data_IF_751982323182
#
_entry.id   IF_751982323182
#
_cell.length_a   1.000
_cell.length_b   1.000
_cell.length_c   1.000
_cell.angle_alpha   90.00
_cell.angle_beta   90.00
_cell.angle_gamma   90.00
#
_symmetry.space_group_name_H-M   'P 1'
#
loop_
_entity.id
_entity.type
_entity.pdbx_description
1 polymer ?
#
# COMPACT_ATOMS: atom_id res chain seq x y z
N UNK A 1 40.30 -66.28 -6.45
CA UNK A 1 38.71 -66.43 -6.55
C UNK A 1 38.04 -66.01 -5.34
N UNK A 2 37.65 -64.72 -5.01
CA UNK A 2 36.96 -63.33 -4.17
C UNK A 2 35.79 -63.25 -4.58
N UNK A 3 34.65 -63.73 -3.82
CA UNK A 3 33.07 -63.94 -3.92
C UNK A 3 32.55 -62.75 -2.91
N UNK A 4 32.60 -61.79 -4.01
CA UNK A 4 31.54 -60.78 -3.51
C UNK A 4 29.79 -60.71 -3.50
N UNK A 5 29.75 -60.71 -1.93
CA UNK A 5 28.69 -61.20 -1.19
C UNK A 5 27.91 -59.69 -1.48
N UNK A 6 26.58 -59.57 -2.39
CA UNK A 6 25.89 -58.80 -2.25
C UNK A 6 25.06 -58.43 -1.39
N UNK A 7 25.27 -57.81 -0.91
CA UNK A 7 24.17 -57.13 0.72
C UNK A 7 22.88 -56.62 0.13
N UNK A 8 22.10 -56.94 -0.12
CA UNK A 8 20.45 -56.76 -0.32
C UNK A 8 20.15 -55.73 0.80
N UNK A 9 19.81 -54.44 0.31
CA UNK A 9 19.37 -53.41 1.54
C UNK A 9 17.69 -53.54 0.99
N UNK A 10 16.90 -54.06 1.95
CA UNK A 10 15.96 -53.32 2.05
C UNK A 10 15.28 -52.26 1.95
N UNK A 11 14.52 -51.28 1.35
CA UNK A 11 13.96 -50.29 1.50
C UNK A 11 13.14 -50.87 2.40
N UNK A 12 12.72 -50.28 3.44
CA UNK A 12 11.91 -50.47 4.70
C UNK A 12 10.57 -49.23 4.11
N UNK A 13 10.07 -49.49 3.31
CA UNK A 13 8.51 -48.89 2.92
C UNK A 13 7.86 -47.92 3.92
N UNK A 14 7.99 -47.02 4.90
CA UNK A 14 7.55 -46.56 5.50
C UNK A 14 6.43 -45.44 4.89
N UNK A 15 5.25 -45.47 4.23
CA UNK A 15 4.56 -44.93 3.76
C UNK A 15 4.60 -43.21 4.74
N UNK A 16 4.55 -41.85 4.74
CA UNK A 16 4.55 -41.41 5.15
C UNK A 16 2.84 -40.84 5.91
N UNK A 17 2.73 -40.56 7.16
CA UNK A 17 1.47 -40.70 7.22
C UNK A 17 1.18 -39.71 7.42
N UNK A 18 0.44 -39.22 6.55
CA UNK A 18 -0.12 -37.53 6.72
C UNK A 18 -0.72 -37.58 8.18
N UNK A 19 -0.32 -37.07 9.07
CA UNK A 19 -0.44 -36.35 10.23
C UNK A 19 -1.57 -35.24 10.28
N UNK A 20 -2.70 -35.57 10.30
CA UNK A 20 -3.83 -34.76 10.45
C UNK A 20 -3.79 -33.78 11.52
N UNK A 21 -3.37 -32.53 11.23
CA UNK A 21 -3.06 -31.93 12.48
C UNK A 21 -4.50 -31.61 12.86
N UNK A 22 -4.50 -32.02 14.05
CA UNK A 22 -5.46 -31.39 15.00
C UNK A 22 -6.36 -30.06 14.98
N UNK A 23 -6.76 -29.53 14.54
CA UNK A 23 -8.06 -28.54 14.31
C UNK A 23 -7.32 -27.77 15.67
N UNK A 24 -6.41 -26.70 15.91
CA UNK A 24 -6.48 -25.80 17.31
C UNK A 24 -7.86 -25.18 17.19
N UNK A 25 -8.77 -25.80 18.03
CA UNK A 25 -10.25 -24.66 18.21
C UNK A 25 -10.09 -23.53 19.09
N UNK A 26 -8.68 -23.42 20.10
CA UNK A 26 -8.39 -22.32 20.70
C UNK A 26 -8.28 -20.91 19.68
N UNK A 27 -7.15 -21.36 18.72
CA UNK A 27 -7.19 -20.59 17.47
C UNK A 27 -7.98 -20.38 16.97
N UNK A 28 -8.89 -21.11 16.08
CA UNK A 28 -9.33 -20.80 15.21
C UNK A 28 -10.99 -19.83 16.10
N UNK A 29 -11.36 -20.24 17.38
CA UNK A 29 -12.55 -19.01 18.15
C UNK A 29 -11.44 -17.54 18.19
N UNK A 30 -10.35 -17.56 18.46
CA UNK A 30 -9.80 -16.45 18.28
C UNK A 30 -9.59 -15.81 16.96
N UNK A 31 -9.34 -16.64 15.80
CA UNK A 31 -9.53 -16.20 14.59
C UNK A 31 -11.19 -15.30 14.06
N UNK A 32 -12.36 -16.21 14.75
CA UNK A 32 -13.20 -15.74 14.50
C UNK A 32 -13.80 -14.42 14.84
N UNK A 33 -13.21 -14.39 16.27
CA UNK A 33 -14.09 -13.39 17.18
C UNK A 33 -12.94 -12.01 16.74
N UNK A 34 -11.78 -12.13 16.39
CA UNK A 34 -11.10 -10.97 15.14
C UNK A 34 -11.73 -10.77 13.97
N UNK A 35 -11.93 -11.86 13.17
CA UNK A 35 -12.83 -11.55 11.88
C UNK A 35 -14.32 -10.79 12.03
N UNK A 36 -14.94 -11.18 13.46
CA UNK A 36 -16.42 -10.18 13.46
C UNK A 36 -15.94 -9.17 13.90
N UNK A 37 -14.84 -8.31 14.81
CA UNK A 37 -14.27 -7.70 14.97
C UNK A 37 -13.90 -6.64 13.86
N UNK A 38 -13.51 -7.15 12.57
CA UNK A 38 -12.95 -6.57 11.77
C UNK A 38 -14.69 -6.36 10.56
N UNK A 39 -15.61 -7.57 10.25
CA UNK A 39 -16.37 -7.41 9.53
C UNK A 39 -17.71 -6.62 10.29
N UNK A 40 -18.02 -6.23 11.23
CA UNK A 40 -18.74 -5.69 11.70
C UNK A 40 -18.60 -4.09 11.42
N UNK A 41 -17.98 -3.08 11.42
CA UNK A 41 -17.42 -1.89 11.07
C UNK A 41 -17.97 -1.75 9.61
N UNK A 42 -17.56 -3.33 8.90
CA UNK A 42 -18.00 -3.45 7.18
C UNK A 42 -19.51 -3.30 6.93
N UNK A 43 -20.05 -4.41 7.56
CA UNK A 43 -21.07 -4.65 7.89
C UNK A 43 -22.11 -3.05 7.85
N UNK A 44 -21.86 -2.29 8.82
CA UNK A 44 -22.64 -1.38 9.48
C UNK A 44 -22.15 -0.38 8.33
N UNK A 45 -21.46 0.15 7.66
CA UNK A 45 -20.87 0.59 6.32
C UNK A 45 -21.90 0.17 5.58
N UNK A 46 -21.71 -0.52 4.77
CA UNK A 46 -22.62 -1.73 3.59
C UNK A 46 -23.97 -1.49 4.28
N UNK A 47 -24.70 -1.67 5.20
CA UNK A 47 -26.30 -1.39 5.84
C UNK A 47 -26.23 0.03 6.19
N UNK A 48 -25.90 0.42 6.37
CA UNK A 48 -25.60 2.58 6.09
C UNK A 48 -25.87 2.77 5.21
N UNK A 49 -25.25 2.40 4.40
CA UNK A 49 -25.06 3.01 3.00
C UNK A 49 -26.59 3.09 1.95
N UNK A 50 -27.23 1.74 2.26
CA UNK A 50 -28.30 1.16 1.16
C UNK A 50 -29.38 1.81 2.15
N UNK A 51 -29.17 2.50 3.16
CA UNK A 51 -30.87 3.00 4.04
C UNK A 51 -31.16 4.15 3.58
N UNK A 52 -32.36 4.21 3.40
CA UNK A 52 -32.67 6.03 3.28
C UNK A 52 -32.67 6.66 4.35
N UNK A 53 -32.31 8.04 4.32
CA UNK A 53 -32.41 9.00 5.02
C UNK A 53 -33.02 9.21 6.70
N UNK A 54 -34.60 8.58 6.17
CA UNK A 54 -35.02 8.18 7.47
C UNK A 54 -34.71 7.15 8.26
N UNK A 55 -34.26 6.40 7.59
CA UNK A 55 -33.71 5.07 8.43
C UNK A 55 -32.17 5.50 9.06
N UNK A 56 -31.42 6.00 8.48
CA UNK A 56 -30.27 6.38 8.67
C UNK A 56 -30.06 7.58 9.81
N UNK A 57 -31.39 8.56 9.91
CA UNK A 57 -31.14 9.10 11.07
C UNK A 57 -31.82 8.82 12.28
N UNK A 58 -32.99 8.09 12.03
CA UNK A 58 -34.24 7.95 13.09
C UNK A 58 -33.74 6.12 13.31
N UNK A 59 -33.28 5.45 12.29
CA UNK A 59 -33.16 4.19 12.95
C UNK A 59 -31.55 3.27 13.79
N UNK A 60 -32.22 2.19 13.68
CA UNK A 60 -30.44 1.54 14.50
C UNK A 60 -29.65 0.86 13.46
N UNK A 61 -28.46 1.78 13.26
CA UNK A 61 -27.19 1.44 12.35
C UNK A 61 -26.92 0.18 11.95
N UNK A 62 -27.56 -0.82 13.20
CA UNK A 62 -27.05 -2.09 12.57
C UNK A 62 -28.20 -3.15 12.02
N UNK A 63 -29.97 -2.34 12.04
CA UNK A 63 -30.93 -2.89 11.51
C UNK A 63 -30.50 -2.86 10.18
N UNK A 64 -30.99 -4.14 9.39
CA UNK A 64 -31.21 -4.21 7.83
C UNK A 64 -31.82 -2.76 6.82
N UNK A 65 -31.29 -2.96 5.99
CA UNK A 65 -32.07 -1.73 4.89
C UNK A 65 -33.40 -1.97 4.72
N UNK A 66 -34.57 -1.58 5.03
CA UNK A 66 -36.17 -1.95 4.77
C UNK A 66 -36.75 -0.57 4.98
N UNK A 67 -37.18 0.10 3.37
CA UNK A 67 -37.06 -0.65 2.14
C UNK A 67 -34.92 -0.56 2.00
N UNK A 68 -34.68 -0.84 1.03
CA UNK A 68 -33.72 -0.98 0.53
C UNK A 68 -33.53 0.75 -0.19
N UNK A 69 -32.61 1.40 -0.58
CA UNK A 69 -31.94 2.77 -1.21
C UNK A 69 -30.99 2.92 -1.73
N UNK A 70 -30.91 3.42 -3.28
CA UNK A 70 -29.62 3.82 -3.55
C UNK A 70 -29.51 5.27 -3.59
N UNK A 71 -30.55 5.76 -2.90
CA UNK A 71 -30.41 7.24 -3.27
C UNK A 71 -29.22 7.97 -2.38
N UNK A 72 -28.84 7.35 -2.01
CA UNK A 72 -27.50 7.96 -0.80
C UNK A 72 -26.03 8.03 -2.11
N UNK A 73 -26.13 7.03 -2.64
CA UNK A 73 -25.19 7.00 -3.70
C UNK A 73 -24.83 7.69 -4.72
N UNK A 74 -26.13 8.21 -5.30
CA UNK A 74 -27.13 9.19 -6.10
C UNK A 74 -26.27 10.17 -5.97
N UNK A 75 -26.74 10.57 -4.64
CA UNK A 75 -26.58 11.66 -3.95
C UNK A 75 -24.80 12.43 -3.76
N UNK A 76 -24.16 10.88 -3.54
CA UNK A 76 -23.12 11.10 -2.40
C UNK A 76 -22.14 11.20 -3.96
N UNK A 77 -22.61 10.67 -5.32
CA UNK A 77 -22.12 11.17 -6.56
C UNK A 77 -21.79 12.13 -6.99
N UNK A 78 -22.93 13.08 -6.72
CA UNK A 78 -23.18 14.32 -7.19
C UNK A 78 -22.45 15.34 -6.16
N UNK A 79 -22.70 14.99 -4.95
CA UNK A 79 -22.31 16.40 -3.75
C UNK A 79 -20.91 16.14 -4.16
N UNK A 80 -20.11 15.37 -4.51
CA UNK A 80 -18.39 15.16 -4.01
C UNK A 80 -18.06 14.96 -5.22
N UNK A 81 -18.81 15.08 -6.80
CA UNK A 81 -18.00 15.11 -7.89
C UNK A 81 -17.51 14.34 -8.28
N UNK A 82 -17.80 12.81 -7.92
CA UNK A 82 -16.89 11.53 -7.59
C UNK A 82 -16.29 11.32 -8.85
N UNK A 83 -16.83 11.47 -9.85
CA UNK A 83 -15.84 11.25 -11.31
C UNK A 83 -14.16 11.96 -11.03
N UNK A 84 -14.60 13.43 -10.85
CA UNK A 84 -13.68 14.32 -10.36
C UNK A 84 -12.74 13.97 -9.53
N UNK A 85 -12.80 13.83 -8.32
CA UNK A 85 -12.36 13.38 -7.00
C UNK A 85 -11.69 11.93 -7.56
N UNK A 86 -12.19 11.01 -7.56
CA UNK A 86 -11.72 9.93 -8.23
C UNK A 86 -10.61 9.64 -9.17
N UNK A 87 -10.93 11.13 -10.04
CA UNK A 87 -9.70 10.77 -11.42
C UNK A 87 -8.03 11.48 -10.67
N UNK A 88 -8.57 12.63 -10.13
CA UNK A 88 -7.77 13.65 -9.14
C UNK A 88 -6.47 12.20 -8.39
N UNK A 89 -7.42 11.77 -7.23
CA UNK A 89 -6.76 10.70 -6.75
C UNK A 89 -6.25 9.89 -7.40
N UNK A 90 -7.11 9.18 -8.55
CA UNK A 90 -5.93 8.44 -9.22
C UNK A 90 -4.85 8.57 -9.36
N UNK A 91 -4.88 9.99 -10.06
CA UNK A 91 -3.81 10.77 -10.75
C UNK A 91 -2.71 10.96 -9.55
N UNK A 92 -2.80 11.24 -9.21
CA UNK A 92 -2.15 11.76 -7.09
C UNK A 92 -1.49 10.27 -6.68
N UNK A 93 -2.25 9.01 -6.85
CA UNK A 93 -1.86 8.19 -6.42
C UNK A 93 -0.92 7.44 -7.38
N UNK A 94 -1.03 7.24 -8.36
CA UNK A 94 -0.38 6.43 -9.46
C UNK A 94 0.92 7.43 -9.69
N UNK A 95 1.02 8.29 -9.94
CA UNK A 95 1.76 9.30 -9.26
C UNK A 95 3.30 8.99 -8.37
N UNK A 96 2.27 8.99 -7.41
CA UNK A 96 3.64 8.68 -5.80
C UNK A 96 3.92 7.36 -5.98
N UNK A 97 3.34 6.34 -6.64
CA UNK A 97 3.37 4.93 -6.85
C UNK A 97 4.74 4.88 -7.29
N UNK A 98 4.80 5.54 -8.59
CA UNK A 98 5.28 4.98 -9.71
C UNK A 98 6.92 5.72 -9.70
N UNK A 99 6.60 7.36 -8.93
CA UNK A 99 7.90 8.02 -8.56
C UNK A 99 8.69 7.38 -7.27
N UNK A 100 7.88 6.70 -6.32
CA UNK A 100 8.01 6.03 -4.96
C UNK A 100 9.18 5.15 -5.08
N UNK A 101 8.40 4.09 -6.26
CA UNK A 101 9.25 3.03 -6.55
C UNK A 101 10.68 2.85 -7.59
N UNK A 102 10.51 3.90 -8.28
CA UNK A 102 11.81 3.99 -9.01
C UNK A 102 12.60 4.89 -8.20
N UNK A 103 12.34 5.91 -7.73
CA UNK A 103 13.17 7.03 -6.77
C UNK A 103 13.89 5.69 -5.90
N UNK A 104 13.08 4.66 -4.94
CA UNK A 104 13.56 4.19 -3.49
C UNK A 104 14.26 2.95 -4.44
N UNK A 105 14.32 2.83 -5.49
CA UNK A 105 14.98 1.41 -6.34
C UNK A 105 16.28 1.74 -6.52
N UNK A 106 16.42 2.76 -7.33
CA UNK A 106 17.64 3.64 -7.82
C UNK A 106 18.50 4.32 -6.62
N UNK A 107 17.54 4.73 -5.54
CA UNK A 107 18.62 5.74 -3.87
C UNK A 107 19.01 3.48 -3.05
N UNK A 108 18.10 3.05 -3.11
CA UNK A 108 18.97 2.08 -2.29
C UNK A 108 20.11 1.41 -3.17
N UNK A 109 20.06 0.86 -4.77
CA UNK A 109 20.63 0.44 -5.50
C UNK A 109 22.40 1.15 -5.04
N UNK A 110 21.76 2.78 -5.68
CA UNK A 110 23.31 3.24 -5.09
C UNK A 110 23.87 3.30 -3.67
N UNK A 111 23.01 3.32 -2.56
CA UNK A 111 23.57 3.05 -1.64
C UNK A 111 23.71 1.56 -1.44
N UNK A 112 23.37 0.41 -1.52
CA UNK A 112 23.82 -0.90 -1.21
C UNK A 112 25.25 -1.14 -2.03
N UNK A 113 25.38 -0.84 -3.86
CA UNK A 113 26.86 -1.16 -3.76
C UNK A 113 27.76 0.01 -4.00
N UNK A 114 27.27 1.16 -2.88
CA UNK A 114 28.75 2.21 -2.83
C UNK A 114 28.86 1.96 -0.87
N UNK A 115 28.36 1.14 -0.30
CA UNK A 115 28.03 0.98 1.65
C UNK A 115 29.26 1.35 2.12
N UNK A 116 30.26 1.15 1.42
CA UNK A 116 31.66 1.43 2.05
C UNK A 116 32.18 2.84 1.78
N UNK A 117 31.71 3.46 1.17
CA UNK A 117 31.83 4.87 0.95
C UNK A 117 30.76 5.74 2.21
N UNK A 118 31.44 6.28 2.76
CA UNK A 118 30.93 7.06 4.12
C UNK A 118 29.59 8.05 3.11
N UNK A 119 29.60 8.52 2.45
CA UNK A 119 28.71 9.29 1.83
C UNK A 119 27.43 8.39 1.69
N UNK A 120 27.59 7.19 1.23
CA UNK A 120 26.09 6.64 0.99
C UNK A 120 25.84 5.72 2.26
N UNK A 121 26.24 5.43 3.12
CA UNK A 121 25.67 4.84 4.23
C UNK A 121 25.02 6.03 5.22
N UNK A 122 25.98 7.30 5.02
CA UNK A 122 25.46 8.36 5.68
C UNK A 122 23.86 8.65 5.42
N UNK A 123 23.71 8.77 4.07
CA UNK A 123 22.53 9.22 3.10
C UNK A 123 21.90 8.22 3.58
N UNK A 124 21.81 6.88 3.76
CA UNK A 124 20.90 5.84 4.39
C UNK A 124 20.23 6.63 5.59
N UNK A 125 21.44 6.44 6.58
CA UNK A 125 20.66 6.94 8.19
C UNK A 125 20.02 7.91 8.10
N UNK A 126 20.07 8.82 7.15
CA UNK A 126 19.80 10.32 6.82
C UNK A 126 18.33 10.26 6.76
N UNK A 127 17.72 9.17 5.29
CA UNK A 127 16.57 9.33 5.29
C UNK A 127 16.17 8.08 6.19
N UNK A 128 16.85 7.54 6.62
CA UNK A 128 15.99 6.94 8.27
C UNK A 128 15.57 7.85 9.09
N UNK A 129 15.75 8.91 9.30
CA UNK A 129 15.97 9.62 9.97
C UNK A 129 14.69 10.61 9.87
N UNK A 130 14.50 10.65 8.35
CA UNK A 130 13.92 11.56 8.15
C UNK A 130 12.30 10.79 8.12
N UNK A 131 11.84 9.76 8.24
CA UNK A 131 11.05 8.95 8.81
C UNK A 131 10.34 9.56 9.57
N UNK A 132 10.90 9.69 10.88
CA UNK A 132 10.47 10.42 12.14
C UNK A 132 9.70 11.51 12.05
N UNK A 133 9.72 12.41 11.23
CA UNK A 133 9.35 13.67 10.93
C UNK A 133 7.72 13.54 10.46
N UNK A 134 7.05 13.87 11.29
CA UNK A 134 5.56 13.83 10.95
C UNK A 134 5.37 14.98 10.24
N UNK A 135 4.55 14.70 9.05
CA UNK A 135 3.78 16.29 8.39
C UNK A 135 3.06 16.58 9.07
N UNK A 136 2.38 17.10 9.66
CA UNK A 136 2.00 18.42 10.97
C UNK A 136 3.31 19.56 11.31
N UNK A 137 4.32 18.46 11.40
CA UNK A 137 5.57 19.76 11.66
C UNK A 137 5.97 20.43 10.75
N UNK A 138 5.99 19.90 9.13
CA UNK A 138 6.62 20.59 8.31
C UNK A 138 5.55 20.91 7.35
N UNK A 139 4.22 20.84 7.78
CA UNK A 139 3.41 21.15 6.74
C UNK A 139 3.13 22.81 6.43
N UNK A 140 3.13 23.72 7.43
CA UNK A 140 3.42 25.26 6.83
C UNK A 140 4.29 25.26 5.88
N UNK A 141 5.93 24.73 6.40
CA UNK A 141 6.30 25.19 5.48
C UNK A 141 6.51 24.92 4.14
N UNK A 142 6.10 23.40 3.60
CA UNK A 142 5.84 22.95 2.89
C UNK A 142 4.36 24.03 1.70
N UNK A 143 3.50 24.02 2.85
CA UNK A 143 2.28 25.08 2.09
C UNK A 143 3.12 26.37 1.31
N UNK A 144 3.92 26.78 2.43
CA UNK A 144 4.38 28.03 2.00
C UNK A 144 5.22 28.13 0.73
N UNK A 145 5.67 26.77 0.83
CA UNK A 145 7.00 26.43 -0.03
C UNK A 145 6.57 26.16 -1.79
N UNK A 146 4.95 25.46 -1.60
CA UNK A 146 4.90 24.97 -2.72
C UNK A 146 3.83 26.07 -3.55
N UNK A 147 3.26 26.96 -2.76
CA UNK A 147 2.31 28.17 -3.30
C UNK A 147 3.87 29.12 -4.07
N UNK A 148 4.71 29.18 -3.15
CA UNK A 148 5.85 30.10 -4.19
C UNK A 148 6.24 29.58 -5.43
N UNK A 149 6.13 28.37 -5.44
CA UNK A 149 7.10 27.45 -6.81
C UNK A 149 5.87 27.19 -7.77
N UNK A 150 4.65 27.96 -7.30
CA UNK A 150 3.45 26.92 -8.35
C UNK A 150 3.33 25.73 -8.20
N UNK A 151 3.14 24.98 -7.36
CA UNK A 151 3.24 23.68 -6.64
C UNK A 151 2.17 23.47 -6.30
N UNK A 152 1.11 24.07 -6.07
CA UNK A 152 0.13 24.36 -4.80
C UNK A 152 -1.01 23.62 -5.52
N UNK A 153 -1.31 22.03 -6.22
CA UNK A 153 -1.49 21.47 -7.20
C UNK A 153 -1.60 19.79 -6.34
N UNK A 154 -2.06 19.04 -7.55
CA UNK A 154 -2.08 17.41 -7.38
C UNK A 154 -0.10 17.18 -7.48
N UNK A 155 0.60 17.64 -8.53
CA UNK A 155 1.63 17.76 -9.01
C UNK A 155 2.79 17.62 -7.62
N UNK A 156 2.43 18.80 -7.02
CA UNK A 156 3.08 19.27 -5.18
C UNK A 156 3.06 18.07 -4.63
N UNK A 157 1.16 18.08 -4.44
CA UNK A 157 1.10 16.37 -3.72
C UNK A 157 2.30 15.31 -3.88
N UNK A 158 1.96 15.34 -5.29
CA UNK A 158 2.67 13.50 -5.52
C UNK A 158 4.13 14.07 -5.35
N UNK A 159 4.94 14.97 -5.53
CA UNK A 159 6.45 15.24 -5.11
C UNK A 159 6.38 15.08 -3.53
N UNK A 160 5.55 15.82 -2.65
CA UNK A 160 5.34 15.42 -1.38
C UNK A 160 5.29 14.24 -0.86
N UNK A 161 4.33 13.92 -1.47
CA UNK A 161 4.19 11.92 -0.87
C UNK A 161 5.10 11.49 -1.29
N UNK A 162 5.72 11.14 -2.53
CA UNK A 162 6.86 10.57 -2.93
C UNK A 162 8.06 10.68 -1.56
N UNK A 163 7.89 12.02 -0.83
CA UNK A 163 9.59 12.21 -0.27
C UNK A 163 9.00 11.75 1.29
N UNK A 164 7.57 11.62 1.31
CA UNK A 164 7.62 11.02 2.78
C UNK A 164 7.69 9.75 2.53
N UNK A 165 7.21 8.70 1.98
CA UNK A 165 7.47 7.50 1.29
C UNK A 165 8.63 6.99 0.92
N UNK A 166 9.62 7.91 0.19
CA UNK A 166 10.85 7.68 -0.29
C UNK A 166 11.52 6.47 0.86
N UNK A 167 11.75 6.95 2.56
CA UNK A 167 12.17 6.98 3.10
C UNK A 167 12.23 5.22 4.18
N UNK A 168 10.85 5.25 4.23
CA UNK A 168 10.49 3.59 4.40
C UNK A 168 10.64 2.52 3.21
N UNK A 169 10.38 2.92 1.84
CA UNK A 169 10.54 2.58 0.62
C UNK A 169 12.18 2.12 0.35
N UNK A 170 12.74 3.04 0.88
CA UNK A 170 14.50 2.55 0.40
C UNK A 170 14.66 1.72 1.69
N UNK A 171 14.29 2.11 2.82
CA UNK A 171 14.58 0.53 3.75
C UNK A 171 14.34 -0.88 3.55
N UNK A 172 12.97 -0.62 2.76
CA UNK A 172 12.70 -1.87 2.59
C UNK A 172 13.28 -2.39 1.27
N UNK A 173 13.39 -1.74 0.17
CA UNK A 173 14.50 -1.96 -0.97
C UNK A 173 15.82 -2.43 -0.68
N UNK A 174 17.03 -1.35 0.00
CA UNK A 174 17.97 -2.05 0.53
C UNK A 174 18.09 -3.26 0.81
N UNK A 175 16.88 -3.80 2.20
CA UNK A 175 17.06 -4.94 2.82
C UNK A 175 16.90 -6.00 1.84
N UNK A 176 16.10 -5.99 0.45
CA UNK A 176 15.68 -6.71 -0.15
C UNK A 176 17.68 -6.88 -1.55
N UNK A 177 17.91 -5.54 -1.40
CA UNK A 177 18.84 -5.70 -2.77
C UNK A 177 20.49 -6.16 -2.13
N UNK A 178 20.38 -6.10 -0.50
CA UNK A 178 21.30 -7.17 -0.07
C UNK A 178 21.47 -8.63 -0.09
N UNK A 179 20.00 -9.10 -0.01
CA UNK A 179 19.86 -10.95 -0.71
C UNK A 179 20.07 -11.18 -2.02
N UNK A 180 20.29 -10.03 -2.84
CA UNK A 180 20.50 -10.39 -4.35
C UNK A 180 22.21 -10.69 -4.59
N UNK A 181 22.71 -11.78 -5.03
CA UNK A 181 24.38 -11.78 -5.42
C UNK A 181 24.66 -10.76 -5.72
N UNK A 182 26.23 -10.28 -5.63
CA UNK A 182 27.14 -9.51 -6.20
C UNK A 182 27.26 -10.22 -8.06
N UNK A 183 27.73 -11.35 -7.54
CA UNK A 183 27.79 -11.83 -8.61
C UNK A 183 26.85 -12.16 -9.83
N UNK A 184 25.70 -11.83 -10.08
CA UNK A 184 25.20 -11.64 -11.08
C UNK A 184 25.15 -10.17 -11.63
N UNK A 185 25.80 -9.19 -10.91
CA UNK A 185 25.92 -7.92 -11.05
C UNK A 185 27.13 -7.83 -11.91
N UNK A 186 28.65 -8.74 -11.85
CA UNK A 186 29.72 -9.14 -12.08
C UNK A 186 29.29 -9.76 -13.46
N UNK A 187 29.08 -11.10 -13.46
CA UNK A 187 28.91 -11.71 -15.07
C UNK A 187 28.34 -11.00 -16.06
N UNK A 188 27.15 -9.76 -15.45
CA UNK A 188 26.59 -8.65 -16.74
C UNK A 188 27.52 -7.75 -17.09
N UNK A 189 28.39 -7.19 -16.30
CA UNK A 189 29.60 -6.80 -16.63
C UNK A 189 30.81 -7.46 -17.78
N UNK A 190 31.06 -8.46 -17.11
CA UNK A 190 31.55 -9.57 -18.41
C UNK A 190 31.09 -9.53 -19.51
N UNK A 191 29.63 -9.70 -19.50
CA UNK A 191 29.64 -9.73 -21.26
C UNK A 191 28.72 -8.01 -21.38
N UNK A 192 30.02 -7.53 -20.82
CA UNK A 192 29.60 -5.71 -21.59
C UNK A 192 28.86 -5.03 -21.16
N UNK A 193 27.63 -5.03 -20.10
CA UNK A 193 26.60 -4.10 -19.43
C UNK A 193 27.14 -2.62 -19.08
N UNK A 194 26.54 -2.24 -19.21
CA UNK A 194 26.78 -0.49 -18.36
C UNK A 194 25.93 -0.99 -17.33
N UNK A 195 26.47 0.12 -16.37
CA UNK A 195 25.89 0.05 -14.55
C UNK A 195 24.17 0.17 -14.95
N UNK A 196 23.94 1.37 -15.77
CA UNK A 196 22.93 1.61 -16.42
C UNK A 196 21.78 0.32 -16.68
N UNK A 197 22.32 -0.27 -17.84
CA UNK A 197 21.78 -1.72 -18.51
C UNK A 197 22.10 -3.19 -17.20
N UNK A 198 22.59 -3.03 -16.33
CA UNK A 198 22.58 -3.66 -15.39
C UNK A 198 21.29 -3.60 -14.25
N UNK A 199 21.22 -2.03 -13.90
CA UNK A 199 20.25 -2.01 -13.33
C UNK A 199 19.00 -1.99 -13.79
N UNK A 200 18.41 -1.96 -15.31
CA UNK A 200 17.02 -1.54 -15.43
C UNK A 200 16.48 -2.98 -15.94
N UNK A 201 18.11 -3.93 -16.84
CA UNK A 201 18.11 -5.47 -17.27
C UNK A 201 17.80 -6.16 -16.30
N UNK A 202 18.40 -6.31 -15.18
CA UNK A 202 18.34 -7.31 -14.54
C UNK A 202 18.39 -6.83 -12.81
N UNK A 203 18.68 -5.60 -12.38
CA UNK A 203 17.79 -5.49 -10.95
C UNK A 203 16.73 -5.30 -10.63
N UNK A 204 16.17 -4.50 -11.89
CA UNK A 204 14.75 -3.74 -11.37
C UNK A 204 13.89 -4.80 -11.65
N UNK A 205 14.42 -5.84 -12.46
CA UNK A 205 12.93 -6.53 -12.73
C UNK A 205 13.08 -7.75 -11.87
N UNK A 206 14.38 -8.28 -10.57
CA UNK A 206 14.41 -8.61 -9.68
C UNK A 206 13.57 -8.22 -8.78
N UNK A 207 13.65 -6.67 -8.26
CA UNK A 207 13.31 -6.07 -7.48
C UNK A 207 11.58 -6.23 -7.77
N UNK A 208 10.88 -6.80 -8.47
CA UNK A 208 9.63 -6.77 -8.83
C UNK A 208 8.17 -7.50 -7.27
N UNK A 209 9.18 -8.26 -6.41
CA UNK A 209 8.34 -9.08 -5.87
C UNK A 209 8.11 -7.60 -4.58
N UNK A 210 9.45 -6.83 -4.49
CA UNK A 210 9.45 -5.62 -3.05
C UNK A 210 8.97 -4.81 -3.94
N UNK A 211 9.00 -3.92 -5.36
CA UNK A 211 8.09 -3.25 -6.34
C UNK A 211 6.72 -3.05 -5.84
N UNK A 212 6.22 -4.83 -5.33
CA UNK A 212 4.88 -4.59 -5.41
C UNK A 212 4.45 -4.14 -4.02
N UNK A 213 5.10 -5.28 -2.81
CA UNK A 213 5.45 -4.35 -1.88
C UNK A 213 5.27 -3.28 -1.38
N UNK A 214 6.26 -2.04 -2.01
CA UNK A 214 6.45 -0.68 -1.77
C UNK A 214 5.12 0.03 -2.27
N UNK A 215 4.69 -0.58 -3.57
CA UNK A 215 3.50 0.03 -4.51
C UNK A 215 2.46 -0.17 -3.73
N UNK A 216 2.04 -0.99 -2.96
CA UNK A 216 0.96 -1.18 -2.12
C UNK A 216 0.72 -0.41 -0.90
N UNK A 217 2.19 -0.25 -0.22
CA UNK A 217 1.95 0.73 1.03
C UNK A 217 1.83 2.91 0.29
N UNK A 218 2.87 2.54 -0.54
CA UNK A 218 2.74 3.57 -1.00
C UNK A 218 0.95 4.45 -1.74
N UNK A 219 0.28 3.13 -2.81
CA UNK A 219 -0.36 3.51 -3.12
C UNK A 219 -1.82 3.87 -1.72
N UNK A 220 -2.02 3.14 -0.58
CA UNK A 220 -2.62 2.92 0.26
C UNK A 220 -2.36 4.59 1.05
N UNK A 221 -0.98 4.89 1.45
CA UNK A 221 -0.57 6.05 1.50
C UNK A 221 -1.25 7.67 0.93
N UNK A 222 -0.93 7.25 -0.49
CA UNK A 222 -1.57 8.51 -1.26
C UNK A 222 -2.93 8.29 -1.32
N UNK A 223 -4.18 7.34 -1.57
CA UNK A 223 -4.85 7.08 -1.72
C UNK A 223 -6.09 7.76 -0.77
N UNK A 224 -5.49 7.07 0.10
CA UNK A 224 -6.14 7.44 1.60
C UNK A 224 -6.14 8.79 2.59
N UNK A 225 -5.06 9.38 1.96
CA UNK A 225 -4.45 11.03 2.52
C UNK A 225 -5.65 12.03 1.75
N UNK A 226 -5.75 12.52 3.20
CA UNK A 226 -6.96 13.91 3.40
C UNK A 226 -6.13 15.01 3.66
N UNK A 227 -4.94 14.97 4.59
CA UNK A 227 -4.57 15.67 5.48
C UNK A 227 -3.67 16.81 4.13
N UNK A 228 -2.80 16.27 3.60
CA UNK A 228 -1.54 17.10 2.66
C UNK A 228 -2.43 17.22 1.34
N UNK A 229 -2.99 17.05 0.56
CA UNK A 229 -4.42 17.36 -0.29
C UNK A 229 -4.98 18.47 -0.04
N UNK A 230 -5.56 18.77 1.48
CA UNK A 230 -6.30 19.33 1.58
C UNK A 230 -5.86 20.80 2.12
N UNK A 231 -4.36 20.87 2.42
CA UNK A 231 -3.50 21.66 2.82
C UNK A 231 -3.06 22.54 1.80
N UNK A 232 -2.51 21.72 0.81
CA UNK A 232 -1.68 21.41 -0.52
C UNK A 232 -2.46 22.27 -1.88
N UNK A 233 -3.16 21.52 -2.26
CA UNK A 233 -3.97 21.98 -3.23
C UNK A 233 -5.08 22.80 -3.36
N UNK A 234 -4.70 24.33 -3.63
CA UNK A 234 -5.58 25.37 -3.69
C UNK A 234 -6.74 25.49 -4.75
N UNK A 235 -6.87 24.56 -5.12
CA UNK A 235 -8.22 24.78 -6.40
C UNK A 235 -8.81 23.81 -5.93
N UNK A 236 -10.09 24.05 -5.68
CA UNK A 236 -11.34 23.41 -5.67
C UNK A 236 -11.80 22.43 -6.50
N UNK A 237 -11.31 22.34 -7.64
CA UNK A 237 -11.59 22.03 -8.71
C UNK A 237 -10.71 20.65 -8.81
N UNK A 238 -9.47 20.69 -8.24
CA UNK A 238 -8.60 19.75 -8.34
C UNK A 238 -8.36 19.14 -6.98
N UNK A 239 -9.21 19.03 -6.33
CA UNK A 239 -9.27 18.26 -4.76
C UNK A 239 -9.68 16.82 -5.05
N UNK A 240 -8.79 16.35 -4.42
CA UNK A 240 -8.80 14.57 -4.29
C UNK A 240 -10.24 14.10 -3.49
N UNK A 241 -10.39 13.05 -4.01
CA UNK A 241 -11.68 12.31 -3.32
C UNK A 241 -11.79 12.50 -1.76
N UNK A 242 -10.92 12.01 -0.76
CA UNK A 242 -11.13 12.39 0.62
C UNK A 242 -11.03 13.59 0.91
N UNK A 243 -10.31 14.24 0.24
CA UNK A 243 -11.08 16.04 0.18
C UNK A 243 -12.01 16.24 0.35
N UNK A 244 -13.07 15.95 -0.87
CA UNK A 244 -14.31 16.43 -1.21
C UNK A 244 -15.02 15.07 -0.13
N UNK A 245 -14.79 14.26 0.33
CA UNK A 245 -15.45 13.90 1.46
C UNK A 245 -16.04 14.41 2.69
N UNK A 246 -14.71 14.92 2.84
CA UNK A 246 -14.83 16.01 4.32
C UNK A 246 -16.26 17.33 4.45
N UNK A 247 -16.51 17.06 3.09
CA UNK A 247 -18.38 18.28 3.46
C UNK A 247 -19.06 17.36 4.17
N UNK A 248 -19.30 16.15 4.41
CA UNK A 248 -20.18 15.40 4.89
C UNK A 248 -19.82 15.25 6.97
N UNK A 249 -18.62 16.04 6.99
CA UNK A 249 -18.52 16.13 8.33
C UNK A 249 -19.17 17.23 9.00
N UNK A 250 -18.66 17.94 8.27
CA UNK A 250 -19.23 19.42 8.18
C UNK A 250 -20.13 20.23 8.13
N UNK A 251 -21.15 20.52 6.37
CA UNK A 251 -22.16 20.15 5.93
C UNK A 251 -23.65 19.53 6.05
N UNK A 252 -23.00 18.48 5.81
CA UNK A 252 -24.08 16.93 5.97
C UNK A 252 -24.00 16.20 7.01
N UNK A 253 -24.02 16.69 8.19
CA UNK A 253 -24.08 15.73 9.64
C UNK A 253 -24.97 14.75 9.60
N UNK A 254 -25.50 14.96 9.06
CA UNK A 254 -27.40 14.51 9.30
C UNK A 254 -27.60 13.43 8.49
N UNK A 255 -26.54 13.59 7.05
CA UNK A 255 -26.52 12.43 6.22
C UNK A 255 -26.08 11.35 5.79
N UNK A 256 -26.15 10.37 6.98
CA UNK A 256 -25.25 9.59 7.66
C UNK A 256 -25.27 8.11 6.00
N UNK A 257 -26.50 8.01 5.21
CA UNK A 257 -26.46 7.12 4.28
C UNK A 257 -25.72 7.69 3.31
N UNK A 258 -25.80 8.74 2.86
CA UNK A 258 -25.17 9.42 1.64
C UNK A 258 -23.48 9.64 2.03
N UNK A 259 -22.89 9.56 3.57
CA UNK A 259 -21.61 9.72 3.75
C UNK A 259 -21.19 8.22 3.97
N UNK A 260 -22.03 7.34 4.26
CA UNK A 260 -21.65 5.93 4.32
C UNK A 260 -21.27 5.38 2.60
N UNK A 261 -22.45 5.99 2.22
CA UNK A 261 -22.30 5.57 0.36
C UNK A 261 -21.03 5.85 -0.19
N UNK A 262 -20.85 7.21 -0.03
CA UNK A 262 -19.66 7.71 -0.27
C UNK A 262 -18.32 7.06 0.05
N UNK A 263 -18.03 6.64 1.23
CA UNK A 263 -16.75 5.83 1.81
C UNK A 263 -16.86 4.56 1.15
N UNK A 264 -18.09 3.77 0.94
CA UNK A 264 -18.29 2.54 0.47
C UNK A 264 -17.66 2.53 -1.43
N UNK A 265 -18.17 3.47 -2.15
CA UNK A 265 -17.47 4.19 -3.46
C UNK A 265 -16.24 4.33 -3.81
N UNK A 266 -15.46 4.58 -2.14
CA UNK A 266 -14.07 5.31 -2.21
C UNK A 266 -13.53 4.32 -2.08
N UNK A 267 -13.73 3.35 -1.12
CA UNK A 267 -12.91 2.19 -0.77
C UNK A 267 -13.02 0.91 -1.74
N UNK A 268 -13.75 0.96 -2.90
CA UNK A 268 -13.49 0.30 -4.02
C UNK A 268 -12.50 0.03 -4.58
N UNK A 269 -12.15 1.26 -5.49
CA UNK A 269 -10.94 0.89 -5.90
C UNK A 269 -9.83 0.25 -4.93
N UNK A 270 -9.43 0.67 -3.52
CA UNK A 270 -8.84 0.25 -3.08
C UNK A 270 -8.81 -1.39 -2.78
N UNK A 271 -10.04 -1.68 -2.92
CA UNK A 271 -9.97 -2.93 -2.33
C UNK A 271 -9.76 -3.94 -3.83
N UNK A 272 -10.18 -3.21 -5.45
CA UNK A 272 -9.80 -4.12 -6.47
C UNK A 272 -8.57 -4.01 -6.69
N UNK A 273 -7.33 -3.17 -6.07
CA UNK A 273 -6.09 -3.09 -6.19
C UNK A 273 -5.26 -3.82 -5.22
N UNK A 274 -5.95 -3.69 -4.03
CA UNK A 274 -5.30 -5.17 -3.41
C UNK A 274 -5.88 -6.70 -3.36
N UNK A 275 -7.21 -6.65 -4.20
CA UNK A 275 -7.41 -8.25 -4.79
C UNK A 275 -6.38 -8.35 -6.15
N UNK A 276 -5.50 -7.42 -6.63
CA UNK A 276 -5.00 -7.66 -7.63
C UNK A 276 -3.11 -7.85 -7.32
N UNK A 277 -2.77 -7.66 -6.23
CA UNK A 277 -1.85 -7.55 -5.51
C UNK A 277 -1.58 -8.29 -4.15
N UNK A 278 -2.33 -8.86 -3.68
CA UNK A 278 -2.55 -9.93 -2.15
C UNK A 278 -1.54 -11.09 -2.59
N UNK A 279 -1.46 -11.34 -3.95
CA UNK A 279 -0.39 -12.52 -4.10
C UNK A 279 1.36 -11.90 -3.84
N UNK A 280 1.42 -11.15 -4.25
CA UNK A 280 2.64 -10.73 -4.18
C UNK A 280 2.99 -10.01 -2.86
N UNK A 281 2.24 -9.58 -1.91
CA UNK A 281 2.03 -8.94 -0.72
C UNK A 281 2.42 -10.17 0.26
N UNK A 282 2.10 -11.07 -0.09
CA UNK A 282 1.93 -12.34 0.96
C UNK A 282 3.23 -13.00 0.50
N UNK A 283 3.67 -13.49 -0.82
CA UNK A 283 5.01 -13.48 -0.92
C UNK A 283 6.48 -12.29 -0.77
N UNK A 284 6.11 -11.36 -0.25
CA UNK A 284 6.88 -10.27 -0.20
C UNK A 284 7.27 -10.40 1.47
N UNK A 285 6.16 -10.59 2.38
CA UNK A 285 5.86 -10.73 3.72
C UNK A 285 6.50 -11.92 4.45
N UNK A 286 6.55 -13.11 3.36
CA UNK A 286 6.97 -14.18 3.88
C UNK A 286 7.96 -14.52 3.76
N UNK A 287 8.99 -14.24 2.69
CA UNK A 287 10.26 -14.24 2.44
C UNK A 287 10.94 -13.03 3.41
N UNK A 288 10.40 -12.36 4.06
CA UNK A 288 10.93 -11.55 5.50
C UNK A 288 10.72 -12.59 6.37
N UNK A 289 10.14 -13.26 6.72
CA UNK A 289 9.75 -13.51 7.70
C UNK A 289 10.49 -15.46 8.18
N UNK A 290 11.09 -16.00 6.85
CA UNK A 290 11.44 -17.04 6.84
C UNK A 290 13.10 -17.01 7.44
N UNK A 291 13.41 -16.33 7.44
CA UNK A 291 14.94 -16.33 7.81
C UNK A 291 15.30 -15.87 9.46
N UNK A 292 14.60 -16.87 10.42
CA UNK A 292 14.42 -16.89 11.64
C UNK A 292 14.73 -18.48 12.05
#
# INVERSE_FOLDING_TARGET
MSTQTLTTVTASGRTPRIRMERVNWSGTIILMLCAVTVLLPLYVTISMAFKTTGQAVDGNAFSFPAPFSVEGFVEAWNLTKFPVGAGISLLVTAGTVVATIVLAAFASYAIVRNWDRRLFRYSFFYLLAAMFIPFPVVALPQIQLTGRVGLDNPFGVIILATMFQLSFSVLLFTAFLRSIPLELEESARIDGATTWQTFWRLIFPLLAPMSATVGIFAFLYAWNDFMMPSLIISDPALQTLPVRQNLFQNQFSNSYNVAFASYLMAMAPAIVAYLFTQRWVMEGVTQGAVKG
#
